data_IF_543118689941
#
_entry.id   IF_543118689941
#
_cell.length_a   1.000
_cell.length_b   1.000
_cell.length_c   1.000
_cell.angle_alpha   90.00
_cell.angle_beta   90.00
_cell.angle_gamma   90.00
#
_symmetry.space_group_name_H-M   'P 1'
#
loop_
_entity.id
_entity.type
_entity.pdbx_description
1 polymer ?
#
# COMPACT_ATOMS: atom_id res chain seq x y z
N UNK A 1 -9.82 16.23 6.22
CA UNK A 1 -8.44 15.40 6.27
C UNK A 1 -7.16 16.80 6.09
N UNK A 2 -6.45 16.52 7.01
CA UNK A 2 -5.01 17.68 6.40
C UNK A 2 -4.58 17.17 4.99
N UNK A 3 -3.92 18.13 4.59
CA UNK A 3 -3.41 18.16 3.31
C UNK A 3 -2.83 16.98 2.88
N UNK A 4 -1.52 16.72 3.61
CA UNK A 4 -0.51 15.85 3.43
C UNK A 4 -0.95 14.66 3.65
N UNK A 5 -1.80 14.33 4.40
CA UNK A 5 -2.64 13.14 4.31
C UNK A 5 -3.78 12.20 3.01
N UNK A 6 -4.13 13.47 2.44
CA UNK A 6 -4.64 13.57 0.94
C UNK A 6 -3.75 12.68 0.11
N UNK A 7 -2.40 13.92 0.47
CA UNK A 7 -1.65 13.60 -0.85
C UNK A 7 -0.81 12.54 -0.82
N UNK A 8 -0.97 11.98 0.17
CA UNK A 8 -0.04 10.63 0.80
C UNK A 8 -1.16 9.26 0.19
N UNK A 9 -2.65 9.15 0.52
CA UNK A 9 -3.50 8.52 0.18
C UNK A 9 -3.51 8.50 -1.04
N UNK A 10 -3.59 9.61 -2.00
CA UNK A 10 -3.36 9.60 -3.79
C UNK A 10 -2.17 8.93 -4.21
N UNK A 11 -1.14 9.32 -3.61
CA UNK A 11 0.25 8.57 -4.64
C UNK A 11 0.18 6.96 -3.83
N UNK A 12 -0.29 6.90 -2.95
CA UNK A 12 -0.61 5.06 -2.29
C UNK A 12 -1.09 4.63 -3.18
N UNK A 13 -2.60 5.16 -3.64
CA UNK A 13 -3.20 4.48 -4.95
C UNK A 13 -3.01 4.42 -6.06
N UNK A 14 -2.55 5.82 -6.29
CA UNK A 14 -1.89 5.79 -8.34
C UNK A 14 -0.56 4.32 -8.14
N UNK A 15 0.22 4.40 -6.86
CA UNK A 15 1.25 3.28 -6.88
C UNK A 15 0.39 1.73 -6.93
N UNK A 16 -0.51 1.35 -5.80
CA UNK A 16 -1.27 0.43 -6.10
C UNK A 16 -2.15 0.41 -7.62
N UNK A 17 -2.40 1.15 -8.14
CA UNK A 17 -2.93 1.08 -9.49
C UNK A 17 -2.42 0.52 -10.74
N UNK A 18 -1.14 1.04 -10.55
CA UNK A 18 0.22 0.76 -10.87
C UNK A 18 0.42 -0.62 -11.44
N UNK A 19 0.72 -1.27 -9.67
CA UNK A 19 0.57 -2.69 -9.28
C UNK A 19 -0.32 -3.64 -9.76
N UNK A 20 -1.44 -3.65 -9.89
CA UNK A 20 -2.25 -3.91 -10.48
C UNK A 20 -2.72 -4.40 -11.58
N UNK A 21 -1.93 -3.56 -12.20
CA UNK A 21 -1.36 -3.69 -14.42
C UNK A 21 -0.21 -4.09 -14.34
N UNK A 22 0.56 -4.60 -13.01
CA UNK A 22 1.81 -5.53 -13.46
C UNK A 22 1.47 -7.12 -13.61
N UNK A 23 2.41 -7.80 -14.34
CA UNK A 23 2.33 -9.16 -13.75
C UNK A 23 4.04 -9.63 -13.27
N UNK A 24 3.60 -10.66 -12.25
CA UNK A 24 4.68 -11.55 -11.63
C UNK A 24 5.78 -11.51 -12.26
N UNK A 25 6.07 -11.88 -13.53
CA UNK A 25 7.38 -11.65 -14.75
C UNK A 25 8.13 -10.68 -14.63
N UNK A 26 7.40 -9.76 -14.16
CA UNK A 26 8.05 -8.18 -14.10
C UNK A 26 9.21 -7.77 -13.28
N UNK A 27 9.46 -9.39 -12.21
CA UNK A 27 10.75 -9.39 -11.31
C UNK A 27 11.01 -8.07 -10.53
N UNK A 28 9.33 -7.62 -10.08
CA UNK A 28 9.69 -6.68 -8.83
C UNK A 28 9.34 -7.31 -7.70
N UNK A 29 10.20 -6.82 -6.82
CA UNK A 29 10.78 -6.91 -5.14
C UNK A 29 10.22 -6.01 -3.87
N UNK A 30 9.34 -6.53 -3.07
CA UNK A 30 8.68 -5.67 -1.99
C UNK A 30 10.15 -5.94 -0.75
N UNK A 31 10.46 -4.71 -0.68
CA UNK A 31 11.70 -4.58 0.32
C UNK A 31 11.21 -4.02 2.20
N UNK A 32 9.68 -3.73 1.88
CA UNK A 32 9.02 -3.51 3.22
C UNK A 32 8.79 -4.66 3.69
N UNK A 33 7.68 -5.05 4.60
CA UNK A 33 7.06 -5.65 5.54
C UNK A 33 6.12 -6.40 4.70
N UNK A 34 5.56 -7.89 4.67
CA UNK A 34 4.11 -7.85 4.73
C UNK A 34 3.10 -7.32 4.96
N UNK A 35 3.68 -7.10 6.60
CA UNK A 35 2.18 -5.87 7.11
C UNK A 35 2.71 -4.51 6.08
N UNK A 36 3.53 -4.02 6.35
CA UNK A 36 3.83 -2.80 5.18
C UNK A 36 3.07 -2.76 3.84
N UNK A 37 3.03 -3.93 3.35
CA UNK A 37 2.09 -4.03 2.17
C UNK A 37 0.49 -4.52 2.38
N UNK A 38 0.42 -4.51 3.91
CA UNK A 38 -1.24 -4.91 4.12
C UNK A 38 -1.56 -3.42 4.45
N UNK A 39 -0.93 -2.77 4.83
CA UNK A 39 -1.49 -1.27 5.48
C UNK A 39 -1.43 -0.45 4.18
N UNK A 40 -0.47 -0.55 3.01
CA UNK A 40 -0.68 0.50 1.83
C UNK A 40 -1.77 0.18 1.57
N UNK A 41 -2.84 -1.42 1.22
CA UNK A 41 -3.68 -2.02 0.79
C UNK A 41 -4.90 -1.54 1.41
N UNK A 42 -4.93 -1.68 2.41
CA UNK A 42 -5.72 -1.52 3.41
C UNK A 42 -6.29 0.41 3.47
N UNK A 43 -4.93 1.46 3.75
CA UNK A 43 -5.28 2.82 3.64
C UNK A 43 -5.99 2.96 2.16
N UNK A 44 -5.71 2.17 0.70
CA UNK A 44 -6.20 2.87 -0.35
C UNK A 44 -7.44 1.86 -0.39
N UNK A 45 -7.59 0.70 0.41
CA UNK A 45 -9.42 -0.14 0.17
C UNK A 45 -9.96 1.17 1.50
N UNK A 46 -9.74 1.00 2.03
CA UNK A 46 -10.90 2.28 3.25
C UNK A 46 -10.86 3.87 2.47
N UNK A 47 -10.08 4.31 2.08
CA UNK A 47 -10.29 5.80 1.73
C UNK A 47 -10.27 6.16 0.14
N UNK A 48 -10.36 5.39 -0.86
CA UNK A 48 -10.31 5.61 -2.16
C UNK A 48 -11.53 4.45 -2.84
N UNK A 49 -11.07 3.28 -2.94
CA UNK A 49 -11.68 2.54 -3.55
C UNK A 49 -11.07 2.46 -4.72
N UNK A 50 -10.86 1.21 -5.47
CA UNK A 50 -10.42 0.77 -6.55
C UNK A 50 -11.40 0.48 -7.43
N UNK A 51 -12.14 1.19 -8.41
CA UNK A 51 -13.01 0.64 -9.39
C UNK A 51 -12.52 -0.33 -10.26
N UNK A 52 -13.24 -1.48 -10.81
CA UNK A 52 -12.60 -2.47 -11.74
C UNK A 52 -13.05 -2.60 -13.05
N UNK A 53 -13.11 -3.06 -14.12
CA UNK A 53 -13.41 -2.18 -15.49
C UNK A 53 -15.23 -3.15 -15.54
N UNK A 54 -15.44 -3.92 -14.37
CA UNK A 54 -17.02 -3.96 -14.40
C UNK A 54 -17.47 -3.10 -13.65
N UNK A 55 -16.89 -1.50 -13.20
CA UNK A 55 -17.82 -0.75 -12.25
C UNK A 55 -18.10 -1.39 -10.80
N UNK A 56 -17.26 -2.35 -10.41
CA UNK A 56 -17.33 -2.80 -9.38
C UNK A 56 -16.08 -1.84 -8.54
N UNK A 57 -16.64 -1.82 -7.32
CA UNK A 57 -15.35 -1.39 -6.35
C UNK A 57 -14.33 -2.86 -6.30
N UNK A 58 -13.09 -3.16 -5.44
CA UNK A 58 -12.22 -3.86 -5.49
C UNK A 58 -11.74 -4.17 -4.26
N UNK A 59 -12.40 -5.76 -4.03
CA UNK A 59 -12.34 -5.99 -2.86
C UNK A 59 -10.96 -6.21 -2.30
N UNK A 60 -11.14 -6.15 -0.64
CA UNK A 60 -9.67 -6.08 0.09
C UNK A 60 -9.26 -7.29 -0.23
N UNK A 61 -9.75 -8.19 -0.45
CA UNK A 61 -9.12 -9.55 -0.82
C UNK A 61 -8.52 -10.05 -1.74
N UNK A 62 -9.46 -9.07 -2.66
CA UNK A 62 -8.86 -8.85 -4.20
C UNK A 62 -7.99 -8.16 -4.52
N UNK A 63 -7.33 -7.02 -3.95
CA UNK A 63 -6.14 -6.32 -3.99
C UNK A 63 -4.56 -6.96 -3.14
N UNK A 64 -4.91 -7.53 -2.28
CA UNK A 64 -4.23 -8.57 -1.29
C UNK A 64 -3.64 -9.75 -2.38
N UNK A 65 -4.92 -10.27 -3.29
CA UNK A 65 -4.39 -11.56 -4.09
C UNK A 65 -3.80 -11.08 -5.36
N UNK A 66 -3.86 -10.13 -5.46
CA UNK A 66 -3.22 -9.64 -7.00
C UNK A 66 -1.93 -8.87 -6.49
N UNK A 67 -1.89 -8.14 -5.72
CA UNK A 67 -0.96 -7.13 -5.60
C UNK A 67 0.37 -8.01 -4.82
N UNK A 68 0.31 -9.41 -4.01
CA UNK A 68 0.96 -9.96 -3.12
C UNK A 68 1.50 -10.77 -4.31
N UNK A 69 0.91 -11.37 -5.74
CA UNK A 69 1.64 -12.18 -6.61
C UNK A 69 2.29 -10.91 -7.78
N UNK A 70 1.86 -9.82 -8.25
CA UNK A 70 3.17 -8.64 -8.65
C UNK A 70 4.45 -9.29 -7.64
N UNK A 71 4.83 -9.38 -6.86
CA UNK A 71 5.31 -9.83 -5.85
C UNK A 71 6.55 -11.15 -5.68
N UNK A 72 5.60 -12.26 -6.06
CA UNK A 72 6.00 -13.69 -5.70
C UNK A 72 5.37 -14.01 -4.15
N UNK A 73 4.54 -13.27 -3.52
CA UNK A 73 4.39 -13.43 -2.41
C UNK A 73 3.24 -14.16 -2.01
N UNK A 74 2.95 -15.07 -0.93
CA UNK A 74 1.91 -15.56 -0.35
C UNK A 74 1.32 -14.30 0.21
N UNK A 75 0.12 -13.98 0.20
CA UNK A 75 -1.10 -13.28 1.05
C UNK A 75 -1.40 -13.93 2.14
N UNK A 76 -1.24 -13.50 3.37
CA UNK A 76 -2.00 -14.08 4.55
C UNK A 76 -3.48 -14.85 4.75
N UNK A 77 -3.58 -15.86 5.35
CA UNK A 77 -4.51 -16.90 5.44
C UNK A 77 -5.99 -15.78 6.02
N UNK A 78 -5.93 -14.82 6.67
CA UNK A 78 -7.09 -13.51 6.46
C UNK A 78 -6.59 -12.33 6.66
N UNK A 79 -6.67 -11.62 5.86
CA UNK A 79 -5.87 -10.64 4.77
C UNK A 79 -6.84 -9.37 5.95
N UNK A 80 -8.21 -9.12 6.31
CA UNK A 80 -9.24 -8.33 7.34
C UNK A 80 -8.56 -8.29 8.42
N UNK A 81 -8.26 -9.38 9.25
CA UNK A 81 -7.85 -9.46 10.66
C UNK A 81 -6.44 -8.98 10.62
N UNK A 82 -5.76 -9.40 9.98
CA UNK A 82 -4.15 -8.77 9.84
C UNK A 82 -4.09 -7.18 9.57
N UNK A 83 -5.09 -6.89 8.23
CA UNK A 83 -5.19 -5.19 8.41
C UNK A 83 -5.65 -4.74 9.62
N UNK A 84 -6.79 -4.98 10.35
CA UNK A 84 -6.98 -4.81 12.02
C UNK A 84 -5.80 -4.92 12.54
N UNK A 85 -5.06 -5.71 13.07
CA UNK A 85 -3.94 -5.44 13.94
C UNK A 85 -2.43 -4.68 13.44
N UNK A 86 -2.69 -4.85 12.11
CA UNK A 86 -1.59 -3.38 11.51
C UNK A 86 -1.94 -2.17 12.08
N UNK A 87 -3.18 -1.75 11.73
CA UNK A 87 -4.17 -0.83 12.19
C UNK A 87 -3.60 -0.26 13.94
N UNK A 88 -3.88 -1.51 14.50
CA UNK A 88 -3.31 -1.03 15.85
C UNK A 88 -2.11 -1.06 16.28
N UNK A 89 -1.62 -1.03 15.65
CA UNK A 89 0.42 -0.32 15.99
C UNK A 89 0.79 0.83 16.88
N UNK A 90 -0.31 0.46 18.21
CA UNK A 90 0.53 1.37 19.37
C UNK A 90 0.96 0.33 20.01
N UNK A 91 2.79 1.27 20.24
CA UNK A 91 3.76 0.23 20.74
C UNK A 91 5.19 -0.55 20.37
N UNK A 92 4.53 -0.43 18.70
CA UNK A 92 5.67 -1.32 17.86
C UNK A 92 6.88 -0.03 17.65
N UNK A 93 8.14 -0.69 17.43
CA UNK A 93 9.15 0.22 17.27
C UNK A 93 9.38 0.59 16.20
N UNK A 94 8.72 0.00 14.81
CA UNK A 94 8.84 0.58 13.88
C UNK A 94 7.22 1.27 13.30
N UNK A 95 7.43 2.90 12.78
CA UNK A 95 6.14 3.57 12.34
C UNK A 95 5.33 2.76 11.29
N UNK A 96 4.65 2.77 11.11
CA UNK A 96 3.06 2.87 10.11
C UNK A 96 4.13 3.07 8.47
N UNK A 97 3.74 2.33 7.82
CA UNK A 97 3.92 2.54 6.42
C UNK A 97 3.52 3.84 6.07
N UNK A 98 2.07 4.05 6.50
CA UNK A 98 1.41 5.33 6.26
C UNK A 98 2.18 6.53 7.11
N UNK A 99 2.75 6.32 8.28
CA UNK A 99 3.44 7.82 8.98
C UNK A 99 5.07 7.54 8.17
N UNK A 100 5.37 6.84 7.53
CA UNK A 100 6.75 6.87 7.10
C UNK A 100 6.55 7.46 5.95
N UNK A 101 5.48 7.20 5.04
CA UNK A 101 5.37 8.09 3.97
C UNK A 101 4.76 9.41 4.12
N UNK A 102 4.20 10.10 5.31
CA UNK A 102 3.97 11.12 5.89
C UNK A 102 5.33 12.09 6.39
N UNK A 103 6.01 11.46 6.79
CA UNK A 103 7.04 12.08 7.08
C UNK A 103 8.05 11.59 6.03
N UNK A 104 8.04 11.38 4.92
CA UNK A 104 8.83 11.67 3.25
C UNK A 104 7.79 12.38 2.77
N UNK A 105 6.96 12.11 2.50
CA UNK A 105 5.80 13.76 1.69
C UNK A 105 6.30 15.52 2.76
N UNK A 106 6.37 15.12 4.31
CA UNK A 106 7.02 16.73 4.89
C UNK A 106 7.92 17.41 4.57
N UNK A 107 8.74 15.85 4.33
CA UNK A 107 10.67 16.51 4.20
C UNK A 107 10.82 16.82 2.44
N UNK A 108 9.73 16.29 1.89
CA UNK A 108 10.65 16.79 0.44
C UNK A 108 9.04 16.49 -0.69
N UNK A 109 7.83 16.66 -0.39
CA UNK A 109 6.79 16.45 -1.07
C UNK A 109 6.35 15.65 -2.04
N UNK A 110 6.12 15.35 -3.14
CA UNK A 110 5.97 14.18 -3.73
C UNK A 110 7.46 13.68 -4.13
N UNK A 111 8.47 14.39 -4.22
CA UNK A 111 9.70 13.70 -4.62
C UNK A 111 10.13 12.95 -3.13
N UNK A 112 9.78 13.13 -2.54
CA UNK A 112 10.29 12.57 -1.14
C UNK A 112 9.53 11.46 -1.03
N UNK A 113 7.87 11.11 -1.20
CA UNK A 113 7.46 10.25 -1.69
C UNK A 113 7.81 8.88 -3.28
N UNK A 114 8.30 9.79 -3.84
CA UNK A 114 8.75 8.57 -4.84
C UNK A 114 9.99 8.24 -4.72
N UNK A 115 11.04 8.92 -3.91
CA UNK A 115 11.93 8.15 -3.40
C UNK A 115 12.05 7.07 -2.48
N UNK A 116 11.05 7.43 -1.65
CA UNK A 116 10.42 6.16 -0.62
C UNK A 116 10.17 5.18 -1.37
N UNK A 117 8.86 4.75 -2.33
CA UNK A 117 8.96 3.97 -3.26
C UNK A 117 9.83 3.34 -3.72
N UNK A 118 10.48 3.80 -4.29
CA UNK A 118 11.88 3.41 -5.08
C UNK A 118 12.74 2.30 -4.29
N UNK A 119 12.85 2.96 -2.76
CA UNK A 119 13.39 2.46 -1.80
C UNK A 119 12.88 1.40 -1.48
N UNK A 120 11.06 1.31 -1.48
CA UNK A 120 10.74 0.08 -0.71
C UNK A 120 10.20 -0.72 -2.49
N UNK A 121 10.10 -0.83 -3.46
CA UNK A 121 10.29 -1.66 -4.63
C UNK A 121 11.11 -1.57 -5.51
N UNK A 122 11.68 -2.55 -5.52
CA UNK A 122 12.78 -2.84 -6.81
C UNK A 122 12.65 -3.24 -8.01
#
# INVERSE_FOLDING_TARGET
>A
MKELRRMVIVEMTEKVRLLLSMQEKDGLQWRGTKRDLLELLHEVYYHCGIVMADGSYATFTYLVGRVFKVFGMVPPRNPSSKAFRAEGRKGVRRASLFSRMESAASAGGRAGLDRFWEGIVR
#
